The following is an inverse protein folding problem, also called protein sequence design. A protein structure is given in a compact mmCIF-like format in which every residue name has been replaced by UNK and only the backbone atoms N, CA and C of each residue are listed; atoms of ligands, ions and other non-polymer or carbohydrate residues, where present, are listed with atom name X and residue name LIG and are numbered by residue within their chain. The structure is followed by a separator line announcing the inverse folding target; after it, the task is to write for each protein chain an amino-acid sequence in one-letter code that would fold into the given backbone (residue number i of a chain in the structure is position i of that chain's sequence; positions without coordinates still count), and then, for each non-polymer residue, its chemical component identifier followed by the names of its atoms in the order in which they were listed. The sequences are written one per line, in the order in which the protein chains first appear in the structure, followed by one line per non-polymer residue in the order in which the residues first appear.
data_IF_631663852787
#
_entry.id   IF_631663852787
#
_cell.length_a   1.000
_cell.length_b   1.000
_cell.length_c   1.000
_cell.angle_alpha   90.00
_cell.angle_beta   90.00
_cell.angle_gamma   90.00
#
_symmetry.space_group_name_H-M   'P 1'
#
loop_
_entity.id
_entity.type
_entity.pdbx_description
1 polymer ?
#
# COMPACT_ATOMS: atom_id res chain seq x y z
N UNK A 1 -3.50 75.56 18.01
CA UNK A 1 -2.67 74.51 18.00
C UNK A 1 -3.31 73.15 18.29
N UNK A 2 -2.88 72.12 17.43
CA UNK A 2 -3.75 71.09 16.91
C UNK A 2 -4.74 70.34 16.87
N UNK A 3 -5.37 69.94 15.53
CA UNK A 3 -4.77 68.70 15.44
C UNK A 3 -5.33 68.43 14.13
N UNK A 4 -4.57 67.72 13.37
CA UNK A 4 -4.78 67.20 11.92
C UNK A 4 -5.68 65.57 11.85
N UNK A 5 -6.58 65.73 10.74
CA UNK A 5 -7.38 64.62 10.25
C UNK A 5 -7.01 64.08 9.07
N UNK A 6 -6.09 63.06 8.63
CA UNK A 6 -5.79 62.67 7.97
C UNK A 6 -6.86 61.45 7.07
N UNK A 7 -6.77 61.74 5.97
CA UNK A 7 -7.97 60.60 5.13
C UNK A 7 -7.64 59.40 4.91
N UNK A 8 -7.88 58.49 5.65
CA UNK A 8 -7.42 56.94 5.39
C UNK A 8 -8.05 56.24 4.07
N UNK A 9 -6.60 56.20 3.03
CA UNK A 9 -7.02 55.48 1.95
C UNK A 9 -7.57 53.70 1.78
N UNK A 10 -8.94 53.87 1.60
CA UNK A 10 -9.36 52.31 1.32
C UNK A 10 -7.73 51.62 0.78
N UNK A 11 -7.47 50.69 0.98
CA UNK A 11 -6.16 49.42 0.44
C UNK A 11 -7.39 48.44 0.20
N UNK A 12 -8.11 48.43 -1.39
CA UNK A 12 -8.26 47.07 -1.50
C UNK A 12 -7.62 45.85 -1.00
N UNK A 13 -7.68 44.99 -0.22
CA UNK A 13 -7.04 43.20 -0.18
C UNK A 13 -7.94 42.31 -0.85
N UNK A 14 -6.36 42.11 -1.69
CA UNK A 14 -7.22 40.66 -2.49
C UNK A 14 -6.81 39.69 -1.74
N UNK A 15 -8.11 39.10 -1.52
CA UNK A 15 -8.42 37.65 -0.87
C UNK A 15 -7.64 36.51 -1.15
N UNK A 16 -6.42 36.17 -1.53
CA UNK A 16 -6.43 34.56 -2.07
C UNK A 16 -6.99 33.83 -1.14
N UNK A 17 -7.74 32.95 -1.64
CA UNK A 17 -8.55 32.00 -0.55
C UNK A 17 -7.60 30.76 -0.87
N UNK A 18 -7.09 30.73 0.01
CA UNK A 18 -6.26 29.65 1.13
C UNK A 18 -6.83 28.12 0.71
N UNK A 19 -6.71 27.39 0.22
CA UNK A 19 -6.75 25.78 0.25
C UNK A 19 -6.48 25.47 1.51
N UNK A 20 -7.56 25.24 2.35
CA UNK A 20 -7.15 24.63 3.81
C UNK A 20 -7.20 23.03 3.38
N UNK A 21 -6.70 22.26 3.72
CA UNK A 21 -6.65 20.25 4.13
C UNK A 21 -7.97 20.39 5.01
N UNK A 22 -8.91 19.63 4.72
CA UNK A 22 -10.03 19.10 5.47
C UNK A 22 -9.31 18.23 6.51
N UNK A 23 -10.09 17.85 7.50
CA UNK A 23 -9.33 17.21 8.84
C UNK A 23 -9.90 15.58 8.60
N UNK A 24 -8.35 15.36 7.95
CA UNK A 24 -7.95 13.86 7.42
C UNK A 24 -7.13 13.48 7.76
N UNK A 25 -6.64 12.69 8.70
CA UNK A 25 -5.44 11.92 9.33
C UNK A 25 -4.44 13.09 9.44
N UNK A 26 -3.89 12.49 10.86
CA UNK A 26 -2.05 12.83 11.36
C UNK A 26 -1.35 11.93 10.24
N UNK A 27 -0.79 12.26 8.98
CA UNK A 27 0.28 11.42 8.92
C UNK A 27 1.07 10.96 9.74
N UNK A 28 1.25 9.88 9.83
CA UNK A 28 1.59 8.93 11.07
C UNK A 28 3.56 9.10 10.36
N UNK A 29 4.51 9.59 11.31
CA UNK A 29 5.50 10.33 10.72
C UNK A 29 6.50 9.39 10.84
N UNK A 30 6.42 8.54 10.36
CA UNK A 30 7.33 6.86 9.87
C UNK A 30 7.67 7.45 8.35
N UNK A 31 8.99 6.44 7.96
CA UNK A 31 9.52 6.70 6.83
C UNK A 31 8.20 6.51 5.72
N UNK A 32 8.14 6.65 4.80
CA UNK A 32 7.23 6.48 3.24
C UNK A 32 7.87 5.17 3.02
N UNK A 33 7.47 4.22 2.47
CA UNK A 33 7.56 3.19 1.12
C UNK A 33 6.51 3.14 0.51
N UNK A 34 6.99 3.31 -0.78
CA UNK A 34 5.96 3.29 -2.07
C UNK A 34 6.67 2.24 -3.07
N UNK A 35 6.02 1.33 -2.96
CA UNK A 35 6.47 0.48 -3.95
C UNK A 35 5.14 -0.47 -5.24
N UNK A 36 5.62 -0.36 -6.63
CA UNK A 36 4.67 -0.74 -7.57
C UNK A 36 4.63 -2.79 -7.52
N UNK A 37 3.61 -2.74 -7.32
CA UNK A 37 3.19 -4.55 -7.71
C UNK A 37 2.28 -4.45 -8.79
N UNK A 38 3.13 -5.97 -9.59
CA UNK A 38 2.30 -6.15 -10.53
C UNK A 38 1.89 -7.74 -11.14
N UNK A 39 0.86 -7.73 -10.83
CA UNK A 39 -0.01 -8.89 -10.98
C UNK A 39 -0.02 -9.35 -12.55
N UNK A 40 0.59 -10.54 -12.43
CA UNK A 40 1.06 -11.75 -13.93
C UNK A 40 2.16 -10.51 -15.01
N UNK A 41 2.95 -10.18 -14.03
CA UNK A 41 4.07 -9.86 -15.26
C UNK A 41 4.26 -10.31 -15.74
N UNK A 42 4.37 -11.73 -15.66
CA UNK A 42 5.24 -12.86 -16.62
C UNK A 42 3.88 -13.85 -16.69
N UNK A 43 4.02 -14.99 -17.49
CA UNK A 43 3.25 -15.80 -17.84
C UNK A 43 3.82 -17.10 -16.99
N UNK A 44 4.44 -17.16 -15.69
CA UNK A 44 4.92 -18.45 -14.85
C UNK A 44 3.95 -18.30 -14.28
N UNK A 45 3.68 -19.49 -13.56
CA UNK A 45 2.88 -19.90 -12.70
C UNK A 45 1.66 -19.58 -13.40
N UNK A 46 1.18 -19.78 -14.38
CA UNK A 46 -0.04 -19.67 -15.39
C UNK A 46 -0.38 -18.28 -14.78
N UNK A 47 0.01 -16.90 -14.96
CA UNK A 47 -0.12 -15.77 -14.60
C UNK A 47 0.11 -15.43 -13.20
N UNK A 48 -0.46 -16.74 -12.31
CA UNK A 48 -0.23 -16.59 -10.57
C UNK A 48 1.21 -16.09 -10.24
N UNK A 49 1.75 -14.45 -10.21
CA UNK A 49 2.77 -14.12 -9.73
C UNK A 49 2.11 -12.26 -9.60
N UNK A 50 3.40 -12.12 -8.09
CA UNK A 50 3.73 -10.88 -8.34
C UNK A 50 4.93 -10.76 -8.64
N UNK A 51 4.87 -9.24 -9.98
CA UNK A 51 6.48 -8.83 -9.90
C UNK A 51 7.22 -10.03 -11.21
N UNK A 52 6.58 -10.92 -11.44
CA UNK A 52 7.09 -12.49 -12.05
C UNK A 52 7.62 -13.05 -10.98
N UNK A 53 7.49 -13.16 -9.71
CA UNK A 53 7.48 -14.00 -8.18
C UNK A 53 6.56 -14.52 -7.93
N UNK A 54 7.18 -15.98 -7.37
CA UNK A 54 5.75 -16.54 -6.78
C UNK A 54 6.29 -17.49 -5.71
N UNK A 55 5.60 -18.16 -4.92
CA UNK A 55 5.82 -18.94 -4.13
C UNK A 55 6.96 -18.79 -3.06
N UNK A 56 6.50 -17.22 -3.13
CA UNK A 56 7.86 -16.02 -1.27
C UNK A 56 8.11 -15.66 -2.20
N UNK A 57 8.63 -15.89 -3.42
CA UNK A 57 10.18 -15.13 -4.08
C UNK A 57 10.63 -13.79 -3.54
N UNK A 58 9.16 -12.89 -3.65
CA UNK A 58 9.12 -11.59 -3.44
C UNK A 58 9.00 -11.13 -2.17
N UNK A 59 9.89 -10.40 -1.78
CA UNK A 59 10.01 -10.20 -0.04
C UNK A 59 10.29 -8.61 -0.10
N UNK A 60 9.14 -8.00 0.26
CA UNK A 60 9.16 -6.80 1.01
C UNK A 60 9.73 -6.45 2.21
N UNK A 61 10.76 -5.43 2.56
CA UNK A 61 11.36 -5.34 3.88
C UNK A 61 10.96 -3.67 4.16
N UNK A 62 10.00 -3.45 4.87
CA UNK A 62 10.11 -1.81 5.90
C UNK A 62 10.07 -1.26 6.98
N UNK A 63 10.59 -0.11 7.64
CA UNK A 63 11.06 0.08 9.05
C UNK A 63 9.84 0.01 9.58
N UNK A 64 9.37 -0.42 11.54
CA UNK A 64 8.71 -0.23 12.26
C UNK A 64 7.69 1.12 12.02
N UNK A 65 6.45 1.20 11.88
CA UNK A 65 5.62 2.35 11.42
C UNK A 65 5.76 3.35 10.19
N UNK A 66 6.53 2.47 9.04
CA UNK A 66 6.52 3.16 7.83
C UNK A 66 5.00 3.30 7.57
N UNK A 67 4.72 4.33 6.55
CA UNK A 67 3.31 4.53 6.14
C UNK A 67 3.95 4.03 4.89
N UNK A 68 3.02 2.56 4.10
CA UNK A 68 3.23 2.13 3.20
C UNK A 68 1.77 2.23 2.04
N UNK A 69 2.47 2.38 1.06
CA UNK A 69 1.75 2.83 -0.30
C UNK A 69 2.08 1.50 -1.08
N UNK A 70 1.08 0.68 -1.05
CA UNK A 70 1.32 -0.19 -2.27
C UNK A 70 0.23 -0.27 -3.52
N UNK A 71 0.71 -0.48 -5.05
CA UNK A 71 -0.03 0.13 -5.97
C UNK A 71 0.08 -1.10 -6.89
N UNK A 72 -1.19 -2.06 -6.67
CA UNK A 72 -1.56 -2.94 -7.65
C UNK A 72 -1.88 -2.93 -9.46
N UNK A 73 -1.26 -3.72 -9.87
CA UNK A 73 -1.88 -2.97 -11.63
C UNK A 73 -2.09 -5.01 -11.74
N UNK A 74 -2.86 -5.16 -12.58
CA UNK A 74 -3.11 -6.36 -13.03
C UNK A 74 -2.81 -6.56 -14.69
N UNK A 75 -1.81 -7.44 -15.03
CA UNK A 75 -1.66 -7.48 -16.39
C UNK A 75 -2.29 -8.61 -17.18
N UNK A 76 -2.62 -9.76 -16.41
CA UNK A 76 -3.11 -11.12 -16.50
C UNK A 76 -4.67 -10.94 -17.30
N UNK A 77 -4.67 -12.28 -17.52
CA UNK A 77 -6.78 -12.68 -17.72
C UNK A 77 -7.22 -12.63 -16.60
N UNK A 78 -6.70 -13.39 -15.62
CA UNK A 78 -7.24 -13.83 -14.20
C UNK A 78 -7.83 -12.52 -13.09
N UNK A 79 -8.67 -12.45 -12.44
CA UNK A 79 -8.43 -11.60 -11.49
C UNK A 79 -7.30 -11.65 -10.37
N UNK A 80 -7.17 -10.40 -10.34
CA UNK A 80 -5.69 -10.61 -9.23
C UNK A 80 -6.54 -9.40 -7.99
N UNK A 81 -5.51 -9.53 -6.63
CA UNK A 81 -6.19 -8.78 -5.78
C UNK A 81 -4.87 -8.62 -4.53
N UNK A 82 -4.82 -8.09 -3.50
CA UNK A 82 -3.62 -7.79 -2.50
C UNK A 82 -4.06 -7.93 -1.39
N UNK A 83 -3.85 -8.57 -0.28
CA UNK A 83 -3.48 -8.46 1.00
C UNK A 83 -2.39 -9.35 1.91
N UNK A 84 -2.11 -8.57 3.09
CA UNK A 84 -0.82 -8.72 3.95
C UNK A 84 -1.45 -8.84 5.31
N UNK A 85 -1.70 -10.87 5.64
CA UNK A 85 -1.89 -11.26 6.24
C UNK A 85 -0.92 -12.13 7.41
N UNK A 86 -1.04 -12.27 8.83
CA UNK A 86 -0.12 -12.76 9.23
C UNK A 86 0.40 -13.80 9.28
N UNK A 87 1.94 -13.79 9.20
CA UNK A 87 2.34 -14.67 8.82
C UNK A 87 1.56 -16.66 8.87
N UNK A 88 2.12 -17.58 8.28
CA UNK A 88 1.15 -18.72 8.34
C UNK A 88 2.04 -19.54 7.68
N UNK A 89 2.30 -21.09 8.45
CA UNK A 89 2.55 -21.98 7.67
C UNK A 89 1.84 -22.60 6.22
N UNK A 90 0.80 -22.71 6.73
CA UNK A 90 -0.53 -22.72 5.61
C UNK A 90 -1.33 -21.79 4.76
N UNK A 91 -1.25 -21.50 3.67
CA UNK A 91 -1.66 -20.80 3.12
C UNK A 91 -3.20 -20.65 2.79
N UNK A 92 -3.88 -19.36 3.00
CA UNK A 92 -5.30 -19.79 2.91
C UNK A 92 -6.31 -19.87 1.99
N UNK A 93 -6.86 -20.22 1.67
CA UNK A 93 -7.87 -20.38 0.39
C UNK A 93 -8.20 -19.45 -0.62
N UNK A 94 -8.10 -18.25 0.34
CA UNK A 94 -8.93 -16.87 -0.36
C UNK A 94 -9.11 -15.78 0.68
N UNK A 95 -8.48 -14.85 0.16
CA UNK A 95 -8.80 -13.70 1.27
C UNK A 95 -9.27 -13.84 3.30
N UNK A 96 -8.18 -13.16 4.11
CA UNK A 96 -9.03 -13.34 5.19
C UNK A 96 -10.22 -12.12 5.40
N UNK A 97 -11.28 -12.18 6.62
CA UNK A 97 -11.60 -11.12 7.06
C UNK A 97 -11.43 -9.99 7.43
N UNK A 98 -9.79 -10.02 8.21
CA UNK A 98 -9.10 -9.18 9.16
C UNK A 98 -7.81 -8.93 8.25
N UNK A 99 -7.22 -8.33 7.33
CA UNK A 99 -5.66 -7.83 7.00
C UNK A 99 -5.01 -7.91 8.48
N UNK A 100 -3.31 -7.93 8.15
CA UNK A 100 -2.42 -8.13 9.26
C UNK A 100 -2.33 -6.33 9.67
N UNK A 101 -2.65 -5.58 8.89
CA UNK A 101 -2.42 -3.93 9.35
C UNK A 101 -3.92 -3.16 9.19
N UNK A 102 -4.84 -2.46 9.56
CA UNK A 102 -6.49 -1.85 8.99
C UNK A 102 -5.43 -1.30 7.46
N UNK A 103 -6.49 -2.02 6.29
CA UNK A 103 -5.77 -0.98 5.05
C UNK A 103 -5.15 -1.45 4.26
N UNK A 104 -4.81 -2.48 4.95
CA UNK A 104 -3.26 -3.92 4.14
C UNK A 104 -4.41 -4.58 3.10
N UNK A 105 -5.47 -4.03 2.30
CA UNK A 105 -6.12 -4.96 1.89
C UNK A 105 -6.51 -4.24 0.33
N UNK A 106 -7.19 -4.91 -0.57
CA UNK A 106 -7.73 -4.14 -1.49
C UNK A 106 -8.70 -4.06 -1.31
N UNK A 107 -10.25 -3.55 -1.90
CA UNK A 107 -11.50 -3.08 -1.82
C UNK A 107 -11.88 -4.40 -1.83
N UNK A 108 -12.05 -5.38 -2.41
CA UNK A 108 -12.86 -6.82 -2.68
C UNK A 108 -11.95 -7.92 -2.85
N UNK A 109 -11.26 -8.68 -2.14
CA UNK A 109 -10.27 -9.31 -2.25
C UNK A 109 -10.29 -10.25 -2.71
N UNK A 110 -11.47 -10.75 -2.16
CA UNK A 110 -12.07 -12.62 -3.13
C UNK A 110 -12.55 -12.46 -4.44
N UNK A 111 -13.02 -11.14 -4.68
CA UNK A 111 -13.24 -10.77 -6.38
C UNK A 111 -12.26 -10.45 -6.98
N UNK A 112 -11.29 -9.15 -7.18
CA UNK A 112 -9.89 -8.92 -7.20
C UNK A 112 -10.24 -7.98 -8.47
N UNK A 113 -9.11 -7.05 -9.05
CA UNK A 113 -8.85 -6.50 -10.11
C UNK A 113 -9.06 -7.02 -11.52
N UNK A 114 -9.78 -6.30 -12.40
CA UNK A 114 -9.55 -6.93 -13.75
C UNK A 114 -7.81 -6.77 -14.62
N UNK A 115 -7.74 -7.61 -15.74
CA UNK A 115 -6.93 -6.58 -17.04
C UNK A 115 -6.46 -5.23 -16.78
N UNK A 116 -5.55 -4.74 -16.46
CA UNK A 116 -5.45 -3.41 -16.95
C UNK A 116 -6.19 -2.16 -15.43
N UNK A 117 -6.60 -3.05 -14.43
CA UNK A 117 -7.23 -1.84 -13.58
C UNK A 117 -6.00 -1.96 -12.70
N UNK A 118 -6.18 -1.04 -12.14
CA UNK A 118 -5.63 -0.78 -10.50
C UNK A 118 -5.86 -0.42 -9.32
N UNK A 119 -5.89 -0.92 -7.96
CA UNK A 119 -5.57 -0.75 -6.44
C UNK A 119 -4.40 -0.24 -6.16
N UNK A 120 -5.18 0.50 -5.09
CA UNK A 120 -4.17 1.53 -4.28
C UNK A 120 -4.52 0.51 -2.72
N UNK A 121 -2.93 0.23 -1.98
CA UNK A 121 -3.48 -0.05 -0.78
C UNK A 121 -2.63 0.47 0.35
N UNK A 122 -2.73 1.30 1.48
CA UNK A 122 -2.37 2.11 1.87
C UNK A 122 -2.54 1.92 3.82
N UNK A 123 -1.49 1.69 4.40
CA UNK A 123 -1.64 0.97 5.90
C UNK A 123 -0.16 2.19 6.66
N UNK A 124 -0.26 1.60 7.69
CA UNK A 124 1.37 1.46 8.33
C UNK A 124 1.74 0.58 9.36
N UNK A 125 2.90 0.45 8.71
CA UNK A 125 3.90 -0.96 9.40
C UNK A 125 3.43 -1.16 10.77
N UNK A 126 2.83 -0.91 11.83
CA UNK A 126 2.97 -0.78 12.92
C UNK A 126 3.77 -1.52 14.17
N UNK A 127 3.60 -2.98 13.44
CA UNK A 127 4.26 -4.44 14.43
C UNK A 127 5.09 -4.86 13.83
N UNK A 128 6.44 -4.86 14.20
CA UNK A 128 7.90 -5.74 14.15
C UNK A 128 7.29 -6.95 13.59
N UNK A 129 7.48 -8.09 13.03
CA UNK A 129 7.75 -9.31 12.28
C UNK A 129 7.27 -9.46 10.52
N UNK A 130 7.00 -10.97 10.73
CA UNK A 130 6.92 -11.41 9.21
C UNK A 130 5.02 -11.88 8.54
N UNK A 131 5.11 -11.51 7.66
CA UNK A 131 3.91 -11.53 7.31
C UNK A 131 3.74 -11.65 5.58
N UNK A 132 2.38 -12.30 4.92
CA UNK A 132 2.45 -12.79 3.83
C UNK A 132 1.74 -11.32 2.70
N UNK A 133 2.21 -11.69 1.94
CA UNK A 133 1.46 -9.98 0.66
C UNK A 133 0.95 -12.05 -0.38
N UNK A 134 -0.67 -11.59 -0.05
CA UNK A 134 -1.11 -12.97 -0.73
C UNK A 134 -2.38 -12.02 -1.74
N UNK A 135 -2.05 -12.50 -3.04
CA UNK A 135 -3.12 -13.09 -3.49
C UNK A 135 -4.75 -13.37 -3.03
N UNK A 136 -5.96 -12.42 -2.30
CA UNK A 136 -6.84 -12.81 -1.86
C UNK A 136 -8.04 -13.64 -2.92
N UNK A 137 -8.12 -13.77 -3.95
CA UNK A 137 -8.95 -14.78 -4.87
C UNK A 137 -8.60 -16.10 -4.75
N UNK A 138 -9.88 -16.47 -4.77
CA UNK A 138 -10.01 -18.12 -4.55
C UNK A 138 -9.32 -18.81 -5.20
N UNK A 139 -8.68 -19.91 -4.86
CA UNK A 139 -7.15 -20.30 -4.67
C UNK A 139 -5.90 -19.82 -5.32
N UNK A 140 -5.64 -18.83 -5.42
CA UNK A 140 -4.38 -17.93 -5.87
C UNK A 140 -3.49 -18.16 -5.24
N UNK A 141 -3.75 -17.99 -3.76
CA UNK A 141 -2.61 -18.04 -2.70
C UNK A 141 -1.97 -19.73 -2.13
N UNK A 142 -2.82 -20.85 -2.23
CA UNK A 142 -2.50 -21.68 -2.30
C UNK A 142 -1.69 -22.37 -3.55
N UNK A 143 -2.13 -21.74 -5.10
CA UNK A 143 -1.45 -21.89 -5.83
C UNK A 143 0.37 -21.42 -6.28
N UNK A 144 0.60 -20.70 -5.46
CA UNK A 144 1.78 -20.48 -5.36
C UNK A 144 1.47 -18.56 -5.71
N UNK A 145 0.27 -17.98 -5.41
CA UNK A 145 0.50 -16.13 -5.75
C UNK A 145 0.59 -15.73 -4.21
N UNK A 146 1.74 -15.73 -3.71
CA UNK A 146 2.39 -15.13 -2.62
C UNK A 146 3.59 -14.54 -2.44
N UNK A 147 3.96 -13.99 -2.14
CA UNK A 147 5.21 -13.04 -1.10
C UNK A 147 5.12 -12.94 0.15
N UNK A 148 6.68 -12.15 0.13
CA UNK A 148 6.93 -12.16 2.08
C UNK A 148 6.47 -10.34 2.44
N UNK A 149 6.49 -10.16 3.38
CA UNK A 149 6.63 -8.73 3.91
C UNK A 149 6.91 -8.84 5.54
N UNK A 150 7.88 -7.85 5.63
CA UNK A 150 8.68 -8.17 7.01
C UNK A 150 8.74 -6.45 7.12
N UNK A 151 8.55 -6.15 8.22
CA UNK A 151 8.32 -4.72 9.54
C UNK A 151 9.77 -5.44 10.28
N UNK A 152 10.78 -4.51 10.01
CA UNK A 152 11.89 -4.60 11.05
C UNK A 152 11.70 -3.66 12.28
N UNK A 153 11.95 -4.54 13.16
CA UNK A 153 12.21 -3.22 14.37
C UNK A 153 12.55 -1.82 14.41
N UNK A 154 13.62 -1.88 13.16
CA UNK A 154 14.52 -0.88 13.12
C UNK A 154 14.11 0.23 12.28
N UNK A 155 13.25 1.40 12.77
CA UNK A 155 13.48 2.37 12.21
C UNK A 155 14.37 3.21 11.24
N UNK A 156 15.84 2.96 11.60
CA UNK A 156 16.50 2.82 10.38
C UNK A 156 16.74 2.42 9.47
N UNK A 157 15.67 1.26 8.89
CA UNK A 157 15.56 -0.06 7.64
C UNK A 157 15.54 0.73 6.63
N UNK A 158 16.01 1.05 5.74
CA UNK A 158 15.97 1.45 4.04
C UNK A 158 14.32 0.47 3.77
N UNK A 159 13.36 1.10 3.19
CA UNK A 159 12.68 0.09 2.30
C UNK A 159 13.09 -0.78 1.46
N UNK A 160 12.56 -2.06 0.86
CA UNK A 160 13.03 -2.32 -0.01
C UNK A 160 12.04 -3.73 -0.85
N UNK A 161 12.07 -3.78 -2.36
CA UNK A 161 11.35 -5.17 -2.40
C UNK A 161 13.00 -5.73 -3.05
N UNK A 162 12.50 -6.93 -3.03
CA UNK A 162 13.63 -8.02 -3.43
C UNK A 162 12.79 -8.87 -4.43
N UNK A 163 13.33 -9.88 -5.64
CA UNK A 163 13.24 -10.78 -5.65
C UNK A 163 14.09 -11.65 -5.11
N UNK A 164 13.66 -12.73 -4.96
CA UNK A 164 14.67 -13.83 -4.45
C UNK A 164 14.89 -15.10 -5.82
N UNK A 165 16.43 -15.15 -6.33
CA UNK A 165 16.12 -16.35 -7.19
C UNK A 165 15.88 -17.39 -6.73
#
# INVERSE_FOLDING_TARGET
MKRICRCAIVVAGLLALQNLPGPGRAAAGGAAATFSIVAAQTPANGELNFNGADKGRLMITVPEGAAVDLTLTNKGSLPHSLEIIPYTKQLPAMALATPAFPGAVTKDPQVGINKGQTAVVRFTAAKPGKYLLICGFPGHALLGMYGLFEVSPSAATKPSLVIKQ
#
